data_IF_078798083557
#
_entry.id   IF_078798083557
#
_cell.length_a   1.000
_cell.length_b   1.000
_cell.length_c   1.000
_cell.angle_alpha   90.00
_cell.angle_beta   90.00
_cell.angle_gamma   90.00
#
_symmetry.space_group_name_H-M   'P 1'
#
loop_
_entity.id
_entity.type
_entity.pdbx_description
1 polymer ?
#
# COMPACT_ATOMS: atom_id res chain seq x y z
N UNK A 1 16.47 -15.35 4.96
CA UNK A 1 15.48 -15.05 3.90
C UNK A 1 16.16 -15.64 2.60
N UNK A 2 17.45 -15.79 2.06
CA UNK A 2 17.03 -16.31 0.83
C UNK A 2 16.62 -17.45 0.31
N UNK A 3 16.69 -18.57 1.33
CA UNK A 3 16.33 -19.77 1.08
C UNK A 3 14.67 -19.87 1.21
N UNK A 4 14.51 -18.76 1.92
CA UNK A 4 12.85 -18.82 2.12
C UNK A 4 12.19 -17.96 0.92
N UNK A 5 12.75 -16.81 0.02
CA UNK A 5 12.14 -16.27 -1.34
C UNK A 5 12.40 -17.50 -2.02
N UNK A 6 13.27 -18.40 -2.54
CA UNK A 6 13.53 -19.30 -2.85
C UNK A 6 12.27 -20.63 -2.99
N UNK A 7 11.73 -20.91 -1.74
CA UNK A 7 10.80 -21.52 -1.11
C UNK A 7 9.51 -21.10 -1.77
N UNK A 8 9.22 -19.36 -1.31
CA UNK A 8 7.77 -19.02 -1.83
C UNK A 8 7.81 -19.15 -3.74
N UNK A 9 9.17 -18.27 -4.28
CA UNK A 9 8.82 -18.05 -5.81
C UNK A 9 8.33 -19.81 -5.75
N UNK A 10 8.95 -21.02 -5.71
CA UNK A 10 8.54 -22.19 -6.17
C UNK A 10 6.89 -22.30 -5.80
N UNK A 11 6.36 -22.15 -4.51
CA UNK A 11 5.00 -22.13 -3.88
C UNK A 11 4.18 -21.08 -5.13
N UNK A 12 5.18 -20.11 -5.88
CA UNK A 12 4.06 -19.24 -6.27
C UNK A 12 3.78 -20.15 -7.78
N UNK A 13 4.87 -20.74 -8.16
CA UNK A 13 4.73 -21.58 -9.36
C UNK A 13 3.70 -22.40 -9.57
N UNK A 14 4.02 -23.08 -8.29
CA UNK A 14 3.03 -23.73 -8.27
C UNK A 14 1.37 -23.50 -7.81
N UNK A 15 1.11 -22.48 -6.93
CA UNK A 15 -0.36 -21.47 -7.11
C UNK A 15 -0.26 -20.85 -8.72
N UNK A 16 0.72 -20.17 -9.27
CA UNK A 16 0.17 -20.08 -11.04
C UNK A 16 -0.06 -21.15 -11.16
N UNK A 17 -0.17 -22.43 -11.95
CA UNK A 17 -0.36 -23.59 -12.47
C UNK A 17 -1.74 -24.04 -11.26
N UNK A 18 -1.99 -23.69 -10.45
CA UNK A 18 -3.47 -23.81 -9.80
C UNK A 18 -4.22 -22.78 -10.41
N UNK A 19 -4.10 -21.43 -10.28
CA UNK A 19 -5.00 -20.27 -11.02
C UNK A 19 -4.82 -20.16 -12.03
N UNK A 20 -4.00 -21.07 -12.93
CA UNK A 20 -3.99 -21.54 -14.73
C UNK A 20 -4.91 -22.29 -15.28
N UNK A 21 -5.28 -23.25 -14.14
CA UNK A 21 -5.99 -24.82 -14.48
C UNK A 21 -7.80 -23.85 -14.00
N UNK A 22 -7.68 -23.06 -13.29
CA UNK A 22 -9.14 -22.46 -12.87
C UNK A 22 -9.63 -21.26 -14.34
N UNK A 23 -8.67 -20.40 -14.26
CA UNK A 23 -9.41 -18.99 -15.35
C UNK A 23 -8.36 -19.58 -16.73
N UNK A 24 -7.46 -19.73 -17.19
CA UNK A 24 -7.19 -19.88 -18.43
C UNK A 24 -6.65 -18.96 -18.86
N UNK A 25 -6.45 -17.48 -18.03
CA UNK A 25 -6.25 -16.42 -19.13
C UNK A 25 -4.52 -16.25 -19.16
N UNK A 26 -4.52 -15.29 -20.81
CA UNK A 26 -3.32 -14.39 -20.95
C UNK A 26 -2.56 -14.16 -20.29
N UNK A 27 -2.96 -13.43 -18.88
CA UNK A 27 -1.94 -12.99 -17.67
C UNK A 27 -1.70 -13.66 -17.00
N UNK A 28 -1.99 -15.04 -16.66
CA UNK A 28 -1.63 -16.25 -15.96
C UNK A 28 -0.56 -16.83 -17.26
N UNK A 29 -0.90 -16.94 -18.02
CA UNK A 29 0.59 -17.71 -18.80
C UNK A 29 1.57 -16.64 -18.50
N UNK A 30 1.21 -15.13 -19.02
CA UNK A 30 2.30 -14.20 -18.80
C UNK A 30 3.09 -14.59 -17.07
N UNK A 31 2.32 -14.46 -16.55
CA UNK A 31 2.72 -14.86 -14.85
C UNK A 31 3.47 -15.67 -14.88
N UNK A 32 3.16 -17.10 -14.90
CA UNK A 32 3.95 -18.45 -15.43
C UNK A 32 5.27 -18.23 -16.05
N UNK A 33 5.43 -17.56 -16.64
CA UNK A 33 6.24 -17.46 -17.45
C UNK A 33 7.30 -16.10 -17.13
N UNK A 34 6.77 -15.54 -16.42
CA UNK A 34 7.66 -14.62 -15.33
C UNK A 34 8.39 -15.17 -14.39
N UNK A 35 7.67 -15.92 -13.60
CA UNK A 35 8.23 -16.56 -12.53
C UNK A 35 8.90 -17.80 -12.97
N UNK A 36 8.77 -18.86 -14.02
CA UNK A 36 9.78 -19.34 -15.04
C UNK A 36 11.38 -19.03 -15.39
N UNK A 37 11.24 -17.64 -15.80
CA UNK A 37 12.43 -16.56 -16.42
C UNK A 37 12.81 -16.46 -14.92
N UNK A 38 12.47 -16.00 -14.12
CA UNK A 38 12.84 -15.66 -12.54
C UNK A 38 13.81 -17.00 -12.19
N UNK A 39 13.39 -18.33 -12.10
CA UNK A 39 14.66 -19.20 -11.76
C UNK A 39 15.67 -19.79 -12.70
N UNK A 40 15.10 -19.60 -13.86
CA UNK A 40 16.28 -19.88 -14.85
C UNK A 40 17.50 -18.80 -15.19
N UNK A 41 17.10 -16.79 -14.84
CA UNK A 41 18.07 -16.13 -14.75
C UNK A 41 18.57 -15.96 -13.30
N UNK A 42 18.37 -16.53 -12.70
CA UNK A 42 18.70 -16.22 -11.02
C UNK A 42 20.18 -16.42 -11.39
N UNK A 43 21.27 -17.01 -11.80
CA UNK A 43 22.41 -17.18 -11.98
C UNK A 43 23.41 -15.72 -11.95
N UNK A 44 22.12 -14.82 -13.21
CA UNK A 44 22.34 -13.21 -13.95
C UNK A 44 22.20 -12.07 -12.63
N UNK A 45 22.93 -12.19 -11.45
CA UNK A 45 22.40 -10.98 -10.22
C UNK A 45 22.08 -9.88 -10.85
N UNK A 46 22.20 -9.32 -12.27
CA UNK A 46 21.67 -8.13 -12.54
C UNK A 46 20.23 -8.35 -13.14
N UNK A 47 20.26 -8.63 -13.74
CA UNK A 47 18.98 -9.14 -14.37
C UNK A 47 17.82 -10.18 -13.11
N UNK A 48 18.17 -10.92 -12.69
CA UNK A 48 17.50 -11.11 -11.31
C UNK A 48 17.25 -10.54 -10.49
N UNK A 49 17.73 -9.59 -9.87
CA UNK A 49 17.70 -8.41 -9.36
C UNK A 49 16.00 -7.39 -9.68
N UNK A 50 16.85 -6.93 -10.99
CA UNK A 50 15.35 -6.40 -11.93
C UNK A 50 13.95 -7.45 -11.55
N UNK A 51 14.22 -8.18 -12.28
CA UNK A 51 13.00 -9.16 -12.26
C UNK A 51 12.14 -8.71 -11.03
N UNK A 52 12.94 -9.91 -10.05
CA UNK A 52 12.58 -9.94 -8.31
C UNK A 52 12.03 -8.55 -8.20
N UNK A 53 12.16 -7.38 -8.07
CA UNK A 53 12.20 -5.95 -7.77
C UNK A 53 10.91 -5.98 -8.64
N UNK A 54 11.07 -5.30 -9.89
CA UNK A 54 9.85 -5.07 -10.56
C UNK A 54 8.37 -5.88 -10.59
N UNK A 55 9.15 -6.92 -10.75
CA UNK A 55 7.81 -8.48 -11.52
C UNK A 55 7.11 -9.23 -10.77
N UNK A 56 7.88 -9.66 -9.59
CA UNK A 56 8.03 -10.65 -8.87
C UNK A 56 7.03 -10.41 -7.91
N UNK A 57 7.15 -8.73 -7.19
CA UNK A 57 6.44 -8.70 -6.03
C UNK A 57 5.09 -8.32 -6.71
N UNK A 58 4.57 -7.93 -7.52
CA UNK A 58 3.24 -8.05 -8.62
C UNK A 58 2.61 -9.30 -8.53
N UNK A 59 3.07 -10.13 -9.12
CA UNK A 59 2.56 -11.60 -9.07
C UNK A 59 2.47 -12.42 -7.81
N UNK A 60 3.04 -12.10 -7.08
CA UNK A 60 3.13 -12.57 -5.13
C UNK A 60 1.33 -11.89 -4.85
N UNK A 61 0.99 -10.60 -4.91
CA UNK A 61 -0.04 -10.35 -4.21
C UNK A 61 -1.33 -10.52 -5.46
N UNK A 62 -1.28 -10.49 -6.51
CA UNK A 62 -2.41 -11.02 -7.28
C UNK A 62 -2.93 -12.55 -7.17
N UNK A 63 -1.44 -13.26 -6.56
CA UNK A 63 -2.01 -14.84 -6.82
C UNK A 63 -2.24 -14.72 -5.57
N UNK A 64 -1.78 -14.60 -3.90
CA UNK A 64 -2.62 -14.52 -2.96
C UNK A 64 -4.14 -14.16 -3.00
N UNK A 65 -4.48 -13.16 -3.53
CA UNK A 65 -6.11 -13.03 -4.16
C UNK A 65 -6.67 -13.89 -5.26
N UNK A 66 -5.90 -14.05 -6.28
CA UNK A 66 -7.00 -14.97 -7.00
C UNK A 66 -7.23 -16.08 -6.40
N UNK A 67 -6.05 -16.94 -5.87
CA UNK A 67 -5.83 -17.93 -5.54
C UNK A 67 -7.41 -17.87 -3.83
N UNK A 68 -7.29 -16.83 -3.42
CA UNK A 68 -8.27 -16.95 -2.40
C UNK A 68 -9.65 -16.34 -2.97
N UNK A 69 -9.76 -16.08 -4.08
CA UNK A 69 -11.04 -15.83 -4.90
C UNK A 69 -11.90 -17.29 -5.27
N UNK A 70 -10.59 -18.34 -6.37
CA UNK A 70 -10.79 -19.32 -6.14
C UNK A 70 -11.28 -20.29 -4.72
N UNK A 71 -11.05 -20.01 -3.90
CA UNK A 71 -11.07 -20.83 -2.49
C UNK A 71 -12.67 -20.22 -2.38
N UNK A 72 -12.44 -18.84 -2.13
CA UNK A 72 -14.30 -18.69 -1.65
C UNK A 72 -15.43 -19.30 -2.59
N UNK A 73 -14.80 -19.11 -3.90
CA UNK A 73 -15.55 -19.67 -4.63
C UNK A 73 -16.05 -21.33 -4.92
N UNK A 74 -14.93 -22.39 -4.37
CA UNK A 74 -15.29 -23.26 -4.54
C UNK A 74 -16.21 -23.45 -2.59
N UNK A 75 -15.31 -23.36 -1.30
CA UNK A 75 -15.51 -22.96 -0.14
C UNK A 75 -16.42 -22.08 0.29
N UNK A 76 -17.53 -22.17 -0.46
CA UNK A 76 -18.55 -20.45 0.06
C UNK A 76 -18.83 -20.50 1.83
N UNK A 77 -18.94 -21.38 2.74
CA UNK A 77 -18.81 -21.72 3.90
C UNK A 77 -17.54 -20.86 4.57
N UNK A 78 -16.39 -21.48 4.45
CA UNK A 78 -15.20 -20.63 4.97
C UNK A 78 -14.98 -19.27 4.55
N UNK A 79 -15.74 -18.68 3.72
CA UNK A 79 -15.55 -17.16 3.51
C UNK A 79 -14.59 -16.41 4.22
N UNK A 80 -15.21 -16.67 5.62
CA UNK A 80 -14.69 -15.33 6.66
C UNK A 80 -13.04 -16.03 6.81
N UNK A 81 -12.98 -17.54 6.97
CA UNK A 81 -11.73 -17.79 7.04
C UNK A 81 -10.51 -17.75 6.27
N UNK A 82 -11.46 -17.66 5.16
CA UNK A 82 -10.40 -17.68 3.57
C UNK A 82 -9.93 -16.07 3.64
N UNK A 83 -11.05 -15.24 4.32
CA UNK A 83 -10.54 -13.49 4.43
C UNK A 83 -9.17 -13.14 4.86
N UNK A 84 -9.59 -13.73 6.09
CA UNK A 84 -8.18 -13.75 7.15
C UNK A 84 -7.00 -14.48 6.68
N UNK A 85 -6.75 -15.66 5.83
CA UNK A 85 -6.07 -16.36 5.54
C UNK A 85 -5.41 -15.34 4.31
N UNK A 86 -6.42 -14.54 3.79
CA UNK A 86 -5.73 -13.75 2.53
C UNK A 86 -5.31 -12.34 3.55
N UNK A 87 -5.97 -11.83 4.08
CA UNK A 87 -5.33 -10.71 4.63
C UNK A 87 -3.83 -10.91 4.99
N UNK A 88 -3.62 -12.08 6.28
CA UNK A 88 -2.66 -11.89 6.67
C UNK A 88 -1.38 -12.60 5.39
N UNK A 89 -1.57 -13.28 4.71
CA UNK A 89 -1.05 -13.51 3.49
C UNK A 89 -0.66 -12.22 2.22
N UNK A 90 -1.66 -11.54 2.47
CA UNK A 90 -1.06 -9.97 1.60
C UNK A 90 -0.04 -9.39 2.11
N UNK A 91 -0.66 -9.58 3.60
CA UNK A 91 0.53 -8.08 4.78
C UNK A 91 2.25 -9.10 4.64
N UNK A 92 2.33 -10.91 4.26
CA UNK A 92 3.55 -11.34 4.48
C UNK A 92 4.44 -11.61 3.62
N UNK A 93 3.78 -11.43 2.73
CA UNK A 93 3.85 -12.34 0.88
C UNK A 93 4.95 -11.61 0.56
N UNK A 94 5.04 -10.36 0.64
CA UNK A 94 6.56 -9.01 0.37
C UNK A 94 7.65 -9.34 1.49
N UNK A 95 7.46 -9.47 2.54
CA UNK A 95 9.28 -9.66 3.48
C UNK A 95 10.07 -9.88 3.03
N UNK A 96 9.78 -11.69 2.21
CA UNK A 96 11.19 -12.39 2.10
C UNK A 96 11.95 -11.55 0.46
N UNK A 97 11.00 -11.28 -0.14
CA UNK A 97 11.49 -10.16 -1.26
C UNK A 97 12.24 -8.89 -0.75
N UNK A 98 11.13 -8.22 -0.12
CA UNK A 98 11.83 -6.88 0.36
C UNK A 98 13.25 -6.99 1.15
N UNK A 99 13.29 -8.18 2.41
CA UNK A 99 14.34 -8.38 3.14
C UNK A 99 15.80 -8.57 1.65
N UNK A 100 15.65 -9.55 0.50
CA UNK A 100 16.45 -10.20 -0.21
C UNK A 100 16.67 -9.44 -1.16
N UNK A 101 15.81 -8.48 -1.61
CA UNK A 101 16.17 -7.80 -3.45
C UNK A 101 16.01 -6.34 -2.76
N UNK A 102 15.12 -5.79 -1.95
CA UNK A 102 14.74 -5.04 -1.97
C UNK A 102 16.10 -3.64 -0.61
N UNK A 103 16.46 -4.48 -0.14
CA UNK A 103 17.62 -4.55 1.58
C UNK A 103 18.75 -4.10 0.43
N UNK A 104 18.67 -5.19 -0.60
CA UNK A 104 20.39 -4.99 -1.27
C UNK A 104 20.89 -3.50 -2.26
N UNK A 105 19.55 -2.87 -2.47
CA UNK A 105 19.55 -1.17 -3.17
C UNK A 105 20.43 -0.61 -2.53
N UNK A 106 21.90 -0.27 -2.95
CA UNK A 106 22.49 0.78 -2.43
C UNK A 106 22.29 2.27 -2.23
N UNK A 107 21.84 2.48 -3.49
CA UNK A 107 21.82 4.07 -3.68
C UNK A 107 20.28 4.56 -3.53
N UNK A 108 20.37 5.70 -2.15
CA UNK A 108 19.11 6.64 -1.81
C UNK A 108 17.99 6.23 -3.09
N UNK A 109 19.04 7.40 -4.26
CA UNK A 109 17.51 7.50 -5.24
C UNK A 109 16.50 6.37 -6.01
N UNK A 110 17.85 5.15 -6.26
CA UNK A 110 17.07 3.61 -6.15
C UNK A 110 16.13 3.07 -4.73
N UNK A 111 16.54 3.53 -3.81
CA UNK A 111 15.79 3.46 -2.71
C UNK A 111 14.22 3.56 -2.94
N UNK A 112 14.46 4.95 -3.25
CA UNK A 112 12.80 6.05 -3.24
C UNK A 112 12.25 5.72 -4.69
N UNK A 113 12.51 5.33 -5.73
CA UNK A 113 12.00 4.65 -6.59
C UNK A 113 11.38 3.30 -6.65
N UNK A 114 12.29 2.29 -6.30
CA UNK A 114 11.79 1.22 -5.42
C UNK A 114 10.54 0.87 -4.70
N UNK A 115 10.73 2.31 -3.64
CA UNK A 115 9.63 2.30 -2.83
C UNK A 115 8.30 2.70 -3.44
N UNK A 116 8.21 4.06 -4.04
CA UNK A 116 7.60 4.60 -5.06
C UNK A 116 6.43 3.46 -5.56
N UNK A 117 7.49 2.50 -6.54
CA UNK A 117 6.66 1.50 -7.60
C UNK A 117 6.44 0.09 -6.87
N UNK A 118 6.63 -0.03 -5.19
CA UNK A 118 6.38 -0.92 -4.83
C UNK A 118 4.97 -0.85 -3.64
N UNK A 119 5.01 0.46 -3.39
CA UNK A 119 3.25 1.07 -2.55
C UNK A 119 2.94 1.65 -3.90
N UNK A 120 3.03 2.61 -4.57
CA UNK A 120 2.27 2.81 -5.61
C UNK A 120 1.60 1.65 -6.62
N UNK A 121 2.42 1.04 -7.29
CA UNK A 121 1.93 0.12 -8.40
C UNK A 121 2.03 -1.20 -7.98
N UNK A 122 2.67 -1.80 -6.79
CA UNK A 122 2.44 -3.12 -6.46
C UNK A 122 0.97 -3.35 -5.29
N UNK A 123 1.34 -2.76 -3.82
CA UNK A 123 0.54 -3.02 -2.98
C UNK A 123 -0.97 -2.24 -3.64
N UNK A 124 -1.28 -0.69 -3.51
CA UNK A 124 -2.06 -0.17 -3.89
C UNK A 124 -2.88 -0.44 -5.49
N UNK A 125 -1.85 -1.07 -6.36
CA UNK A 125 -2.79 -2.10 -7.57
C UNK A 125 -3.60 -3.33 -7.13
N UNK A 126 -3.71 -3.74 -6.24
CA UNK A 126 -4.46 -5.00 -5.72
C UNK A 126 -5.43 -5.13 -5.75
N UNK A 127 -6.76 -5.90 -6.45
CA UNK A 127 -7.84 -5.78 -6.41
C UNK A 127 -8.67 -6.36 -5.49
N UNK A 128 -9.67 -5.96 -4.74
CA UNK A 128 -10.77 -6.48 -3.99
C UNK A 128 -10.93 -8.18 -3.74
N UNK A 129 -11.05 -8.31 -2.87
CA UNK A 129 -11.68 -10.03 -3.20
C UNK A 129 -13.26 -9.74 -3.65
N UNK A 130 -13.73 -10.68 -4.12
CA UNK A 130 -15.31 -11.19 -4.68
C UNK A 130 -15.79 -11.99 -3.65
N UNK A 131 -16.79 -10.95 -2.93
CA UNK A 131 -17.59 -11.27 -1.51
C UNK A 131 -18.93 -11.43 -1.55
N UNK A 132 -19.19 -12.29 -2.72
CA UNK A 132 -20.86 -12.58 -3.32
C UNK A 132 -21.81 -12.57 -2.33
N UNK A 133 -21.64 -13.42 -1.14
CA UNK A 133 -22.20 -14.43 -0.09
C UNK A 133 -22.13 -13.62 1.31
N UNK A 134 -22.27 -12.38 1.13
CA UNK A 134 -21.99 -11.81 2.39
C UNK A 134 -22.36 -10.51 2.96
N UNK A 135 -23.21 -10.42 4.19
CA UNK A 135 -23.81 -8.75 3.64
C UNK A 135 -22.99 -7.53 3.20
N UNK A 136 -23.71 -6.83 2.59
CA UNK A 136 -22.86 -5.94 1.51
C UNK A 136 -22.10 -4.78 2.71
N UNK A 137 -23.28 -4.70 3.45
CA UNK A 137 -23.32 -3.69 4.81
C UNK A 137 -22.71 -4.09 5.82
N UNK A 138 -22.18 -5.71 5.95
CA UNK A 138 -21.10 -5.91 7.12
C UNK A 138 -19.89 -5.59 7.14
N UNK A 139 -19.49 -5.95 8.38
CA UNK A 139 -17.79 -5.57 8.83
C UNK A 139 -17.26 -5.93 7.98
N UNK A 140 -16.93 -7.08 7.12
CA UNK A 140 -16.24 -7.82 6.27
C UNK A 140 -16.16 -7.36 4.79
N UNK A 141 -17.00 -6.59 4.36
CA UNK A 141 -17.47 -6.10 3.17
C UNK A 141 -16.37 -4.81 3.42
N UNK A 142 -16.92 -4.07 4.64
CA UNK A 142 -16.31 -2.89 4.51
C UNK A 142 -14.74 -2.18 5.08
N UNK A 143 -14.44 -3.49 5.71
CA UNK A 143 -12.80 -4.43 5.15
C UNK A 143 -11.90 -4.45 3.99
N UNK A 144 -12.92 -5.36 3.35
CA UNK A 144 -12.26 -5.88 2.11
C UNK A 144 -11.96 -4.10 1.79
N UNK A 145 -13.26 -3.65 1.15
CA UNK A 145 -13.07 -2.07 0.74
C UNK A 145 -12.26 -1.38 0.97
N UNK A 146 -11.80 -0.75 2.51
CA UNK A 146 -11.32 0.12 2.79
C UNK A 146 -9.79 0.07 2.69
N UNK A 147 -9.11 -1.08 1.86
CA UNK A 147 -7.94 -1.11 2.02
C UNK A 147 -7.00 -0.91 3.14
N UNK A 148 -7.67 -1.30 4.38
CA UNK A 148 -6.61 -1.21 5.83
C UNK A 148 -5.74 -2.39 5.12
N UNK A 149 -5.88 -3.56 4.99
CA UNK A 149 -5.19 -4.50 4.14
C UNK A 149 -3.92 -4.46 3.56
N UNK A 150 -3.84 -3.42 2.57
CA UNK A 150 -3.35 -2.88 1.72
C UNK A 150 -2.24 -1.59 2.61
N UNK A 151 -2.71 -0.56 3.68
CA UNK A 151 -1.89 -0.12 4.16
C UNK A 151 -1.22 -1.08 5.39
N UNK A 152 -1.60 -1.75 6.08
CA UNK A 152 -0.99 -2.82 6.92
C UNK A 152 0.56 -3.75 6.40
N UNK A 153 0.00 -3.90 4.98
CA UNK A 153 1.44 -4.38 3.98
C UNK A 153 2.16 -3.28 3.27
N UNK A 154 1.57 -1.87 3.29
CA UNK A 154 3.04 -0.91 3.02
C UNK A 154 3.51 -0.88 4.32
N UNK A 155 3.11 -0.70 5.51
CA UNK A 155 3.41 -0.64 7.23
C UNK A 155 4.73 -1.87 7.09
N UNK A 156 4.26 -2.63 6.82
CA UNK A 156 5.19 -4.14 7.33
C UNK A 156 6.24 -3.61 6.24
N UNK A 157 6.11 -3.72 5.32
CA UNK A 157 6.90 -3.55 3.90
C UNK A 157 8.34 -2.61 4.09
N UNK A 158 7.59 -0.91 4.82
CA UNK A 158 7.98 -0.11 5.28
C UNK A 158 9.30 -0.07 6.18
N UNK A 159 8.56 -1.25 7.27
CA UNK A 159 9.74 -1.22 8.40
C UNK A 159 10.50 -2.13 8.16
N UNK A 160 10.58 -2.97 7.38
CA UNK A 160 11.32 -4.47 6.38
C UNK A 160 12.86 -3.21 5.72
N UNK A 161 11.78 -2.92 4.66
CA UNK A 161 12.78 -1.84 3.81
C UNK A 161 13.91 -0.91 4.83
N UNK A 162 13.41 -0.12 5.38
CA UNK A 162 13.87 0.74 6.26
C UNK A 162 14.60 0.05 7.07
N UNK A 163 14.86 -1.09 7.43
CA UNK A 163 16.01 -1.84 8.72
C UNK A 163 16.57 -2.64 7.73
N UNK A 164 16.34 -3.11 6.76
CA UNK A 164 17.53 -3.78 5.55
C UNK A 164 18.34 -2.61 4.89
N UNK A 165 17.67 -1.40 5.15
CA UNK A 165 18.86 -0.19 4.58
C UNK A 165 19.61 0.25 5.92
N UNK A 166 19.48 -0.26 6.73
CA UNK A 166 20.35 0.09 8.16
C UNK A 166 19.66 1.74 8.69
N UNK A 167 18.74 2.12 8.13
CA UNK A 167 18.21 3.23 9.02
C UNK A 167 17.18 2.18 10.29
N UNK A 168 17.44 3.74 11.70
CA UNK A 168 16.48 3.42 12.39
C UNK A 168 14.72 3.99 12.22
N UNK A 169 13.93 2.85 12.63
CA UNK A 169 12.34 2.92 12.23
C UNK A 169 12.16 3.31 13.28
N UNK A 170 12.13 4.46 13.32
CA UNK A 170 10.74 5.74 14.48
C UNK A 170 9.91 6.38 13.68
N UNK A 171 8.61 5.92 14.06
CA UNK A 171 7.22 6.29 13.80
C UNK A 171 7.31 7.80 14.86
N UNK A 172 7.70 8.07 15.60
CA UNK A 172 7.79 9.47 16.24
C UNK A 172 9.13 10.15 15.72
N UNK A 173 8.75 11.10 14.50
CA UNK A 173 10.28 12.36 14.30
C UNK A 173 10.01 13.29 15.44
N UNK A 174 10.97 13.43 16.17
CA UNK A 174 10.95 14.09 17.77
C UNK A 174 11.59 15.66 16.78
N UNK A 175 10.38 15.95 16.14
CA UNK A 175 10.18 17.48 15.14
C UNK A 175 10.95 18.56 16.05
N UNK A 176 9.98 18.72 17.30
CA UNK A 176 9.55 20.07 18.13
C UNK A 176 10.00 19.81 19.36
N UNK A 177 11.18 20.49 19.76
CA UNK A 177 11.13 20.80 21.15
C UNK A 177 10.41 21.71 21.96
N UNK A 178 10.09 21.03 22.92
CA UNK A 178 8.94 21.40 23.32
C UNK A 178 7.14 20.73 23.35
N UNK A 179 6.51 20.64 24.45
CA UNK A 179 5.02 19.94 24.43
C UNK A 179 4.12 20.81 24.25
N UNK A 180 4.61 22.54 24.46
CA UNK A 180 3.44 23.67 24.25
C UNK A 180 3.84 23.85 22.49
N UNK A 181 4.94 23.76 21.46
CA UNK A 181 5.04 23.88 20.45
C UNK A 181 4.12 22.86 19.64
N UNK A 182 4.60 21.46 19.96
CA UNK A 182 3.66 20.56 19.26
C UNK A 182 2.59 20.88 19.21
N UNK A 183 1.61 21.13 20.25
CA UNK A 183 0.15 20.86 20.46
C UNK A 183 -0.04 22.33 19.28
N UNK A 184 0.99 23.63 19.53
CA UNK A 184 0.11 24.46 18.83
C UNK A 184 0.14 23.76 16.94
N UNK A 185 1.25 23.42 16.70
CA UNK A 185 1.75 22.89 15.58
C UNK A 185 0.59 21.78 15.24
N UNK A 186 0.40 20.64 15.80
CA UNK A 186 -0.85 20.32 16.05
C UNK A 186 -2.00 20.88 15.69
N UNK A 187 -2.58 21.23 16.11
CA UNK A 187 -4.00 22.39 16.29
C UNK A 187 -3.91 22.80 14.92
N UNK A 188 -2.63 23.11 14.07
CA UNK A 188 -2.45 23.96 13.43
C UNK A 188 -2.54 22.63 12.16
N UNK A 189 -1.80 22.03 11.83
CA UNK A 189 -1.83 20.88 10.85
C UNK A 189 -3.24 20.51 10.83
N UNK A 190 -4.23 20.33 12.14
CA UNK A 190 -5.25 19.51 12.56
C UNK A 190 -6.34 20.39 11.26
N UNK A 191 -6.74 21.87 12.03
CA UNK A 191 -7.29 22.58 11.49
C UNK A 191 -7.07 22.58 9.47
N UNK A 192 -5.98 22.67 9.26
CA UNK A 192 -5.37 22.68 8.04
C UNK A 192 -6.05 21.84 7.50
N UNK A 193 -5.58 20.69 7.43
CA UNK A 193 -6.07 18.86 7.25
C UNK A 193 -7.17 19.06 7.42
N UNK A 194 -8.22 18.97 8.27
CA UNK A 194 -9.94 19.53 8.28
C UNK A 194 -10.14 20.14 7.10
N UNK A 195 -9.90 21.74 6.62
CA UNK A 195 -10.17 22.21 5.46
C UNK A 195 -9.85 22.17 4.22
N UNK A 196 -8.72 21.77 4.20
CA UNK A 196 -8.28 20.68 3.26
C UNK A 196 -9.38 19.75 2.84
N UNK A 197 -9.36 18.82 3.41
CA UNK A 197 -10.65 17.71 3.42
C UNK A 197 -11.88 18.39 3.01
N UNK A 198 -12.37 19.40 3.54
CA UNK A 198 -13.57 20.19 3.15
C UNK A 198 -13.27 20.59 1.56
N UNK A 199 -12.06 21.54 1.47
CA UNK A 199 -11.99 22.18 0.10
C UNK A 199 -11.76 21.01 -1.01
N UNK A 200 -11.44 19.89 -0.72
CA UNK A 200 -11.14 18.92 -2.14
C UNK A 200 -12.77 18.34 -2.36
N UNK A 201 -13.79 18.21 -1.14
CA UNK A 201 -14.74 17.73 -1.53
C UNK A 201 -15.47 18.33 -1.95
N UNK A 202 -15.80 19.99 -1.73
CA UNK A 202 -16.58 20.84 -2.18
C UNK A 202 -16.38 21.19 -3.07
N UNK A 203 -14.78 21.61 -3.43
CA UNK A 203 -14.38 22.37 -4.85
C UNK A 203 -15.02 21.25 -6.45
N UNK A 204 -15.46 19.95 -5.92
CA UNK A 204 -16.12 19.22 -7.07
C UNK A 204 -17.57 19.66 -7.11
N UNK A 205 -18.33 20.30 -6.19
CA UNK A 205 -19.49 20.78 -6.18
C UNK A 205 -19.92 22.29 -6.67
N UNK A 206 -19.00 23.20 -6.49
CA UNK A 206 -18.61 24.78 -6.33
C UNK A 206 -18.69 24.87 -8.05
N UNK A 207 -19.96 25.83 -7.96
CA UNK A 207 -20.02 26.42 -9.39
C UNK A 207 -19.55 27.83 -9.23
N UNK A 208 -19.46 28.31 -8.27
CA UNK A 208 -19.14 29.80 -8.01
C UNK A 208 -17.35 29.84 -7.20
N UNK A 209 -16.55 30.65 -7.44
CA UNK A 209 -15.33 30.71 -6.96
C UNK A 209 -16.16 31.14 -5.20
N UNK A 210 -16.76 31.40 -4.85
CA UNK A 210 -16.77 31.68 -2.73
C UNK A 210 -17.43 30.32 -2.46
N UNK A 211 -17.97 29.63 -3.06
CA UNK A 211 -18.44 28.09 -2.64
C UNK A 211 -17.11 27.48 -2.67
N UNK A 212 -15.77 27.85 -3.13
CA UNK A 212 -14.82 26.85 -3.07
C UNK A 212 -14.48 27.25 -1.63
N UNK A 213 -14.74 28.61 -0.73
CA UNK A 213 -14.16 28.60 0.50
C UNK A 213 -14.99 29.04 1.84
N UNK A 214 -16.00 29.46 1.00
CA UNK A 214 -16.97 29.88 2.40
C UNK A 214 -18.59 29.81 2.42
N UNK A 215 -18.77 29.69 1.30
CA UNK A 215 -20.66 30.00 0.95
C UNK A 215 -21.12 28.18 0.75
N UNK A 216 -19.78 27.17 1.52
CA UNK A 216 -20.09 25.63 0.89
C UNK A 216 -21.95 25.32 1.10
N UNK A 217 -22.67 24.86 0.26
CA UNK A 217 -23.96 24.43 -0.13
C UNK A 217 -24.10 22.73 0.53
N UNK A 218 -24.51 22.81 1.59
CA UNK A 218 -24.01 21.47 2.31
C UNK A 218 -25.82 20.24 1.38
N UNK A 219 -26.51 21.14 1.36
CA UNK A 219 -27.47 20.26 0.62
C UNK A 219 -27.32 19.30 -0.63
N UNK A 220 -26.25 19.63 -0.79
CA UNK A 220 -25.79 18.65 -2.17
C UNK A 220 -25.01 17.71 -1.74
N UNK A 221 -24.65 17.71 -0.59
CA UNK A 221 -24.04 16.66 0.33
C UNK A 221 -25.43 15.50 1.15
N UNK A 222 -25.49 14.26 0.07
CA UNK A 222 -26.80 13.72 0.24
C UNK A 222 -26.26 12.58 1.40
N UNK A 223 -26.35 12.68 2.80
CA UNK A 223 -25.49 11.64 3.49
C UNK A 223 -26.07 10.36 3.26
N UNK A 224 -27.14 10.31 2.80
CA UNK A 224 -27.39 8.22 2.12
C UNK A 224 -27.66 8.23 1.45
N UNK A 225 -26.68 8.94 0.20
CA UNK A 225 -25.59 8.37 -0.92
C UNK A 225 -24.27 8.24 -1.08
N UNK A 226 -23.44 8.60 -0.02
CA UNK A 226 -22.43 7.85 0.33
C UNK A 226 -21.90 6.60 -0.02
N UNK A 227 -21.72 6.79 -1.30
CA UNK A 227 -21.32 5.12 -2.18
C UNK A 227 -20.14 4.42 -1.93
N UNK A 228 -19.76 5.30 -0.97
CA UNK A 228 -17.54 4.98 0.30
C UNK A 228 -18.15 4.64 1.04
N UNK A 229 -19.04 5.73 2.42
CA UNK A 229 -18.76 5.29 3.27
C UNK A 229 -20.71 4.74 4.18
N UNK A 230 -21.17 3.59 3.57
CA UNK A 230 -22.41 2.98 4.33
C UNK A 230 -22.78 2.62 5.39
N UNK A 231 -21.52 2.61 6.13
CA UNK A 231 -21.74 2.28 7.80
C UNK A 231 -20.30 2.92 8.22
N UNK A 232 -20.78 2.71 9.85
CA UNK A 232 -19.60 3.35 10.67
C UNK A 232 -18.22 2.67 10.71
N UNK A 233 -18.79 1.49 10.26
CA UNK A 233 -17.14 0.70 10.10
C UNK A 233 -16.84 0.89 8.72
N UNK A 234 -17.14 0.92 7.47
CA UNK A 234 -16.43 1.86 6.62
C UNK A 234 -15.82 3.40 7.13
N UNK A 235 -16.82 4.11 7.59
CA UNK A 235 -15.77 5.26 8.06
C UNK A 235 -14.64 4.61 8.76
N UNK A 236 -14.37 4.18 10.06
CA UNK A 236 -13.35 4.05 10.63
C UNK A 236 -12.41 3.08 10.07
N UNK A 237 -12.87 2.01 9.13
CA UNK A 237 -11.70 1.42 8.21
C UNK A 237 -10.94 2.03 7.24
N UNK A 238 -11.49 2.88 7.16
CA UNK A 238 -11.08 4.05 5.78
C UNK A 238 -10.16 5.00 6.44
N UNK A 239 -10.44 5.97 7.37
CA UNK A 239 -9.63 6.49 8.01
C UNK A 239 -8.64 6.10 8.87
N UNK A 240 -8.68 5.08 9.73
CA UNK A 240 -7.24 4.05 10.11
C UNK A 240 -6.43 3.87 8.95
N UNK A 241 -7.21 3.20 7.59
CA UNK A 241 -6.30 2.94 6.57
C UNK A 241 -4.90 4.25 6.06
N UNK A 242 -6.43 5.28 6.02
CA UNK A 242 -5.34 6.50 5.28
C UNK A 242 -4.29 7.08 6.67
N UNK A 243 -4.58 7.06 7.46
CA UNK A 243 -3.80 7.11 8.63
C UNK A 243 -2.45 6.48 8.84
N UNK A 244 -2.88 5.06 8.40
CA UNK A 244 -1.41 4.07 8.88
C UNK A 244 -0.45 4.24 7.15
N UNK A 245 -1.75 4.29 6.28
CA UNK A 245 -1.10 3.92 4.58
C UNK A 245 -0.13 4.99 3.85
N UNK A 246 -1.09 6.33 4.16
CA UNK A 246 -0.26 7.73 4.36
C UNK A 246 0.46 8.04 4.66
N UNK A 247 0.64 7.95 6.07
CA UNK A 247 1.80 7.87 7.10
C UNK A 247 3.25 7.06 6.90
N UNK A 248 2.91 5.63 6.61
CA UNK A 248 3.27 4.98 6.54
C UNK A 248 4.48 4.87 5.00
N UNK A 249 3.94 5.53 3.63
CA UNK A 249 4.25 5.72 2.56
C UNK A 249 5.38 7.55 2.75
N UNK A 250 4.65 8.53 3.45
CA UNK A 250 5.02 9.69 3.85
C UNK A 250 6.60 9.72 4.42
N UNK A 251 6.63 8.31 5.49
CA UNK A 251 7.80 7.98 6.45
C UNK A 251 9.02 7.55 5.62
N UNK A 252 8.75 6.65 4.69
CA UNK A 252 10.25 6.44 3.88
C UNK A 252 10.29 7.24 3.25
N UNK A 253 9.34 7.88 2.18
CA UNK A 253 9.95 9.36 1.29
C UNK A 253 10.19 10.28 1.99
N UNK A 254 9.80 10.36 2.91
CA UNK A 254 11.01 11.36 3.80
C UNK A 254 12.31 10.78 4.27
N UNK A 255 12.32 9.89 4.89
CA UNK A 255 13.77 9.64 5.33
C UNK A 255 14.71 9.18 3.69
N UNK A 256 14.09 9.21 3.10
CA UNK A 256 15.37 8.81 1.81
C UNK A 256 15.45 10.28 1.35
N UNK A 257 14.55 10.72 0.76
CA UNK A 257 14.82 12.42 0.21
C UNK A 257 15.57 13.53 1.29
N UNK A 258 15.66 12.94 2.90
CA UNK A 258 16.67 13.57 3.84
C UNK A 258 17.81 13.05 3.61
N UNK A 259 18.02 11.61 3.23
CA UNK A 259 19.10 11.39 2.93
C UNK A 259 20.12 11.43 1.81
N UNK A 260 19.31 11.78 0.63
CA UNK A 260 19.67 12.57 -0.59
C UNK A 260 19.66 13.73 -0.81
N UNK A 261 18.88 14.60 0.00
CA UNK A 261 19.17 15.94 0.16
C UNK A 261 20.31 16.24 1.09
N UNK A 262 20.90 15.55 1.85
CA UNK A 262 21.92 15.58 3.20
C UNK A 262 23.17 16.40 2.80
N UNK A 263 23.01 17.11 1.90
CA UNK A 263 24.48 18.11 1.58
C UNK A 263 23.61 19.26 1.22
N UNK A 264 22.54 19.69 1.19
CA UNK A 264 21.68 20.92 0.40
C UNK A 264 21.46 21.84 1.64
N UNK A 265 21.47 22.78 1.20
CA UNK A 265 21.03 24.07 2.61
C UNK A 265 19.45 23.62 2.63
N UNK A 266 18.51 23.51 1.15
CA UNK A 266 17.42 22.89 1.84
C UNK A 266 17.07 21.38 1.89
N UNK A 267 17.52 20.53 2.67
CA UNK A 267 17.49 19.69 2.80
C UNK A 267 15.94 18.99 3.24
N UNK A 268 15.96 20.08 4.39
CA UNK A 268 14.63 19.55 5.32
C UNK A 268 12.98 20.50 4.45
N UNK A 269 13.15 21.35 3.47
CA UNK A 269 12.01 22.08 2.40
C UNK A 269 12.29 20.94 1.53
N UNK A 270 13.20 20.62 0.86
CA UNK A 270 13.40 19.54 -0.18
C UNK A 270 12.53 17.97 0.44
N UNK A 271 13.16 17.79 1.14
CA UNK A 271 12.49 16.78 1.73
C UNK A 271 10.86 16.43 1.55
N UNK A 272 10.25 17.61 2.29
CA UNK A 272 8.52 17.86 2.77
C UNK A 272 7.90 18.16 1.60
N UNK A 273 8.80 19.04 0.94
CA UNK A 273 8.11 19.01 -0.46
C UNK A 273 7.94 17.91 -1.60
N UNK A 274 8.76 17.40 -1.36
CA UNK A 274 9.21 15.74 -2.39
C UNK A 274 8.58 14.72 -1.84
N UNK A 275 7.99 14.62 -0.38
CA UNK A 275 7.28 13.60 -0.05
C UNK A 275 6.17 13.98 -0.54
N UNK A 276 5.50 15.03 -0.56
CA UNK A 276 3.98 15.44 -0.86
C UNK A 276 3.95 14.81 -2.18
N UNK A 277 4.65 14.83 -3.14
CA UNK A 277 4.36 14.76 -4.42
C UNK A 277 4.76 13.13 -4.87
N UNK A 278 4.93 12.02 -3.72
CA UNK A 278 4.92 10.86 -3.88
C UNK A 278 4.04 10.13 -3.36
N UNK A 279 3.43 10.34 -2.43
CA UNK A 279 1.82 9.65 -2.01
C UNK A 279 0.68 9.80 -3.12
#
# INVERSE_FOLDING_TARGET
>A
MKKVFQAQLYLNILIAVIILINYHTVKDWIYLGILALAVVVSKNKRISQLINIVLIPMIFIDQVRNLSDILIQHFSQLTLLIFWIYAVGTIIVLIPVTIVEYGKIKKPIWRLIASVWMINFVIMFCYLLTLKNVNPDGFLVSLNKSGLVYALAILVYVYFAVKSWGYEFCFNLPTFKGKKLQLLSFILIFGIAIWLSFFQTFSRFAQRWQELFWNWDFSLLNPTESVRLKNAWSVFLYSIEAEIGEEAARYINLVLLLVIFKSKKWQINGAVLGSANFI
#
